data_IF_732970475648
#
_entry.id   IF_732970475648
#
_cell.length_a   1.000
_cell.length_b   1.000
_cell.length_c   1.000
_cell.angle_alpha   90.00
_cell.angle_beta   90.00
_cell.angle_gamma   90.00
#
_symmetry.space_group_name_H-M   'P 1'
#
loop_
_entity.id
_entity.type
_entity.pdbx_description
1 polymer ?
#
# COMPACT_ATOMS: atom_id res chain seq x y z
N UNK A 1 -15.94 5.64 26.63
CA UNK A 1 -17.43 5.14 26.35
C UNK A 1 -17.84 7.22 26.98
N UNK A 2 -18.68 7.50 26.28
CA UNK A 2 -19.71 8.68 26.37
C UNK A 2 -20.67 8.25 27.44
N UNK A 3 -21.31 9.35 27.50
CA UNK A 3 -22.09 10.06 28.71
C UNK A 3 -23.80 8.89 28.63
N UNK A 4 -23.73 8.26 27.48
CA UNK A 4 -24.83 7.26 27.19
C UNK A 4 -24.80 6.13 27.20
N UNK A 5 -23.59 5.26 27.80
CA UNK A 5 -23.14 4.02 27.77
C UNK A 5 -23.07 3.37 26.15
N UNK A 6 -22.64 4.07 25.09
CA UNK A 6 -21.77 3.80 24.26
C UNK A 6 -20.34 4.03 24.16
N UNK A 7 -19.52 3.64 23.05
CA UNK A 7 -18.59 3.79 22.64
C UNK A 7 -18.31 5.30 21.44
N UNK A 8 -17.72 6.01 21.23
CA UNK A 8 -17.05 6.81 20.22
C UNK A 8 -15.93 6.81 19.94
N UNK A 9 -15.66 6.62 18.39
CA UNK A 9 -14.77 6.73 17.63
C UNK A 9 -14.23 8.27 17.62
N UNK A 10 -12.48 8.43 17.97
CA UNK A 10 -12.00 9.80 18.57
C UNK A 10 -10.79 9.75 17.91
N UNK A 11 -10.53 11.09 17.21
CA UNK A 11 -8.92 11.09 16.48
C UNK A 11 -8.51 11.06 17.41
N UNK A 12 -7.23 10.55 17.22
CA UNK A 12 -5.67 10.64 18.45
C UNK A 12 -5.88 11.70 18.59
N UNK A 13 -5.49 12.82 17.52
CA UNK A 13 -4.44 14.00 17.70
C UNK A 13 -5.72 15.22 18.01
N UNK A 14 -6.27 15.18 17.44
CA UNK A 14 -7.38 16.24 17.46
C UNK A 14 -8.26 16.35 18.42
N UNK A 15 -8.34 14.75 19.22
CA UNK A 15 -9.19 14.42 20.25
C UNK A 15 -10.67 15.00 19.32
N UNK A 16 -11.41 15.15 17.89
CA UNK A 16 -12.66 15.33 17.61
C UNK A 16 -13.13 13.51 18.03
N UNK A 17 -14.44 14.02 17.94
CA UNK A 17 -15.41 12.59 17.19
C UNK A 17 -15.43 12.78 16.06
N UNK A 18 -15.00 11.48 15.43
CA UNK A 18 -15.04 11.15 14.12
C UNK A 18 -16.23 10.49 14.16
N UNK A 19 -16.70 9.86 15.54
CA UNK A 19 -17.97 8.93 15.22
C UNK A 19 -19.16 8.61 16.06
N UNK A 20 -19.77 9.34 16.66
CA UNK A 20 -20.72 8.85 17.72
C UNK A 20 -21.50 7.21 17.42
N UNK A 21 -21.42 6.71 18.95
CA UNK A 21 -21.49 5.56 19.32
C UNK A 21 -21.19 4.29 17.94
N UNK A 22 -20.23 4.20 17.89
CA UNK A 22 -19.86 3.36 16.93
C UNK A 22 -19.81 1.34 17.36
N UNK A 23 -20.13 1.97 18.65
CA UNK A 23 -20.51 0.32 19.25
C UNK A 23 -20.63 0.43 20.60
N UNK A 24 -22.02 -0.31 21.27
CA UNK A 24 -22.15 -0.80 22.75
C UNK A 24 -21.25 -1.07 23.44
N UNK A 25 -21.18 -0.76 24.48
CA UNK A 25 -20.38 -1.36 25.96
C UNK A 25 -20.57 -2.45 26.43
N UNK A 26 -21.56 -3.45 25.74
CA UNK A 26 -21.08 -4.80 25.95
C UNK A 26 -20.49 -5.32 24.99
N UNK A 27 -20.03 -5.23 23.72
CA UNK A 27 -19.10 -5.20 22.67
C UNK A 27 -17.99 -4.55 22.70
N UNK A 28 -18.06 -3.54 23.55
CA UNK A 28 -16.50 -3.33 23.71
C UNK A 28 -15.93 -3.95 24.56
N UNK A 29 -16.49 -4.54 25.92
CA UNK A 29 -15.93 -4.97 26.82
C UNK A 29 -15.62 -6.87 26.40
N UNK A 30 -16.77 -7.10 25.26
CA UNK A 30 -16.19 -8.67 24.46
C UNK A 30 -15.01 -8.58 23.98
N UNK A 31 -14.99 -7.35 23.00
CA UNK A 31 -13.44 -7.34 22.20
C UNK A 31 -12.73 -6.91 23.46
N UNK A 32 -12.60 -6.61 23.98
CA UNK A 32 -11.08 -5.87 25.40
C UNK A 32 -10.68 -7.68 25.92
N UNK A 33 -11.71 -8.57 26.38
CA UNK A 33 -11.76 -9.57 26.71
C UNK A 33 -11.20 -10.80 25.52
N UNK A 34 -11.61 -10.38 24.62
CA UNK A 34 -10.84 -11.14 23.21
C UNK A 34 -9.23 -10.50 22.62
N UNK A 35 -8.81 -9.48 23.69
CA UNK A 35 -7.37 -8.98 23.63
C UNK A 35 -7.60 -8.19 22.49
N UNK A 36 -8.91 -7.70 22.11
CA UNK A 36 -8.40 -7.50 20.31
C UNK A 36 -7.52 -6.01 20.43
N UNK A 37 -6.86 -5.56 19.46
CA UNK A 37 -5.59 -4.57 20.13
C UNK A 37 -5.88 -3.15 19.56
N UNK A 38 -7.11 -2.66 20.12
CA UNK A 38 -8.13 -0.93 20.06
C UNK A 38 -7.36 -0.13 21.32
N UNK A 39 -7.09 1.24 20.85
CA UNK A 39 -6.72 2.43 21.36
C UNK A 39 -5.35 2.33 21.99
N UNK A 40 -4.63 1.74 20.72
CA UNK A 40 -2.94 1.31 20.52
C UNK A 40 -2.38 2.72 20.21
N UNK A 41 -1.56 3.36 21.35
CA UNK A 41 -0.78 4.29 20.92
C UNK A 41 0.43 3.74 19.50
N UNK A 42 0.68 3.68 18.24
CA UNK A 42 1.17 3.21 17.40
C UNK A 42 2.38 3.38 17.60
N UNK A 43 3.20 4.72 17.90
CA UNK A 43 4.21 5.43 17.60
C UNK A 43 4.80 5.42 18.62
N UNK A 44 4.63 4.67 20.25
CA UNK A 44 4.97 4.43 21.05
C UNK A 44 5.75 2.78 21.27
N UNK A 45 5.20 2.30 20.05
CA UNK A 45 5.37 0.90 20.08
C UNK A 45 6.79 0.55 19.43
N UNK A 46 7.81 -0.05 19.90
CA UNK A 46 9.11 -0.99 19.99
C UNK A 46 8.55 -1.13 18.26
N UNK A 47 10.11 -0.92 17.48
CA UNK A 47 10.20 -1.39 16.04
C UNK A 47 9.49 -2.58 15.88
N UNK A 48 9.94 -3.15 16.42
CA UNK A 48 10.03 -5.07 15.80
C UNK A 48 7.84 -5.21 16.38
N UNK A 49 7.62 -4.72 17.16
CA UNK A 49 6.29 -4.86 17.05
C UNK A 49 5.31 -4.19 16.16
N UNK A 50 5.81 -2.73 15.45
CA UNK A 50 5.50 -2.06 14.68
C UNK A 50 5.70 -2.88 12.82
N UNK A 51 6.67 -3.61 13.20
CA UNK A 51 6.87 -4.92 11.68
C UNK A 51 5.52 -5.77 11.94
N UNK A 52 5.88 -6.05 12.81
CA UNK A 52 4.32 -7.76 14.02
C UNK A 52 3.19 -7.02 12.94
N UNK A 53 2.71 -6.03 13.74
CA UNK A 53 1.90 -5.45 13.58
C UNK A 53 0.99 -5.35 11.67
N UNK A 54 2.08 -5.05 11.12
CA UNK A 54 2.11 -3.94 10.02
C UNK A 54 1.90 -5.45 8.98
N UNK A 55 2.92 -6.30 8.98
CA UNK A 55 2.61 -7.95 8.74
C UNK A 55 1.82 -8.50 8.64
N UNK A 56 1.03 -8.61 9.88
CA UNK A 56 -0.12 -9.06 10.42
C UNK A 56 -1.59 -8.73 9.64
N UNK A 57 -1.42 -7.40 9.39
CA UNK A 57 -2.46 -6.21 8.64
C UNK A 57 -2.39 -7.16 6.80
N UNK A 58 -0.84 -7.24 6.66
CA UNK A 58 -0.78 -7.45 5.27
C UNK A 58 -0.90 -9.04 4.90
N UNK A 59 -1.00 -9.52 5.75
CA UNK A 59 -0.40 -11.44 5.76
C UNK A 59 0.92 -11.78 5.43
N UNK A 60 1.37 -11.11 6.00
CA UNK A 60 3.07 -11.72 5.79
C UNK A 60 3.40 -12.87 7.31
N UNK A 61 3.83 -13.87 7.04
CA UNK A 61 4.02 -14.95 7.63
C UNK A 61 5.37 -14.87 8.90
N UNK A 62 6.09 -14.45 7.89
CA UNK A 62 7.66 -14.62 8.47
C UNK A 62 8.21 -12.57 8.30
N UNK A 63 8.29 -11.66 9.61
CA UNK A 63 7.62 -10.33 9.34
C UNK A 63 9.28 -10.27 9.34
N UNK A 64 9.88 -9.64 8.35
CA UNK A 64 11.61 -9.64 8.50
C UNK A 64 11.31 -7.98 7.70
N UNK A 65 12.40 -6.90 8.73
CA UNK A 65 12.48 -5.43 8.37
C UNK A 65 13.20 -5.54 7.22
N UNK A 66 13.00 -4.57 6.26
CA UNK A 66 13.83 -4.38 4.89
C UNK A 66 14.59 -3.40 5.20
N UNK A 67 14.48 -2.40 5.96
CA UNK A 67 15.15 -1.06 5.84
C UNK A 67 15.04 -0.74 7.56
N UNK A 68 15.68 -0.73 8.77
CA UNK A 68 15.76 -0.28 9.70
C UNK A 68 15.91 1.50 9.94
N UNK A 69 16.58 2.04 8.76
CA UNK A 69 16.70 3.35 8.99
C UNK A 69 15.66 4.22 8.44
N UNK A 70 14.13 3.49 8.18
CA UNK A 70 13.09 4.02 7.62
C UNK A 70 12.16 4.03 8.62
N UNK A 71 11.48 5.38 9.39
CA UNK A 71 10.68 5.78 10.23
C UNK A 71 9.32 5.58 10.17
N UNK A 72 9.09 4.70 10.83
CA UNK A 72 7.54 3.60 10.95
C UNK A 72 7.20 4.56 11.68
N UNK A 73 6.15 5.77 11.61
CA UNK A 73 5.26 6.55 12.29
C UNK A 73 3.82 6.14 11.78
N UNK A 74 2.89 6.78 12.42
CA UNK A 74 0.90 6.37 12.04
C UNK A 74 1.52 6.81 10.91
N UNK A 75 1.82 7.95 10.43
CA UNK A 75 1.13 8.65 9.20
C UNK A 75 1.68 7.60 7.70
N UNK A 76 3.14 7.29 7.93
CA UNK A 76 3.38 6.64 6.92
C UNK A 76 2.80 5.19 7.16
N UNK A 77 2.01 4.64 8.27
CA UNK A 77 1.68 3.34 8.32
C UNK A 77 0.54 3.51 7.30
N UNK A 78 -0.43 4.77 8.00
CA UNK A 78 -1.51 4.26 7.33
C UNK A 78 -1.56 5.27 6.15
N UNK A 79 -0.67 5.61 5.34
CA UNK A 79 -0.39 5.64 4.02
C UNK A 79 0.05 4.24 3.43
N UNK A 80 0.81 3.34 4.09
CA UNK A 80 0.74 2.27 3.18
C UNK A 80 -0.58 1.37 3.20
N UNK A 81 -0.75 0.98 4.79
CA UNK A 81 -2.19 0.20 4.67
C UNK A 81 -3.20 1.06 3.76
N UNK A 82 -3.44 2.17 3.66
CA UNK A 82 -4.33 3.04 2.07
C UNK A 82 -4.05 2.12 1.15
N UNK A 83 -3.03 2.37 0.47
CA UNK A 83 -2.21 1.21 -0.54
C UNK A 83 -2.73 0.57 -0.46
N UNK A 84 -2.39 -0.81 0.41
CA UNK A 84 -2.66 -2.04 0.34
C UNK A 84 -4.06 -1.97 0.12
N UNK A 85 -5.01 -1.17 1.14
CA UNK A 85 -6.44 -1.92 1.01
C UNK A 85 -7.10 -1.10 -0.69
N UNK A 86 -6.35 -0.29 -1.37
CA UNK A 86 -6.75 -0.04 -2.79
C UNK A 86 -6.48 -0.95 -3.32
N UNK A 87 -5.42 -1.65 -3.45
CA UNK A 87 -4.84 -2.24 -3.86
C UNK A 87 -5.79 -4.04 -3.81
N UNK A 88 -6.39 -4.39 -2.59
CA UNK A 88 -6.84 -5.43 -2.19
C UNK A 88 -8.65 -5.18 -2.89
N UNK A 89 -8.93 -3.90 -2.93
CA UNK A 89 -10.67 -3.43 -3.44
C UNK A 89 -10.21 -3.27 -4.37
N UNK A 90 -8.98 -3.38 -5.65
CA UNK A 90 -8.93 -3.22 -7.21
C UNK A 90 -9.12 -1.82 -7.29
N UNK A 91 -8.95 -0.58 -6.68
CA UNK A 91 -9.00 0.92 -6.48
C UNK A 91 -7.79 0.86 -6.93
N UNK A 92 -7.64 2.00 -8.20
CA UNK A 92 -6.35 2.72 -8.93
C UNK A 92 -5.78 3.47 -7.88
N UNK A 93 -4.28 3.50 -7.71
CA UNK A 93 -3.48 3.85 -6.81
C UNK A 93 -2.46 5.18 -7.48
N UNK A 94 -2.94 5.98 -6.88
CA UNK A 94 -2.22 7.60 -7.76
C UNK A 94 -1.78 8.02 -6.35
N UNK A 95 -0.63 8.51 -5.96
CA UNK A 95 -0.34 8.97 -5.14
C UNK A 95 0.38 10.39 -5.56
N UNK A 96 -0.32 11.49 -5.16
CA UNK A 96 -0.04 13.33 -5.29
C UNK A 96 0.60 13.60 -4.34
N UNK A 97 2.03 14.48 -4.16
CA UNK A 97 2.78 15.42 -3.46
C UNK A 97 3.65 15.72 -3.97
N UNK A 98 4.28 16.83 -3.14
CA UNK A 98 5.74 17.30 -3.73
C UNK A 98 6.69 16.24 -3.74
N UNK A 99 7.77 16.60 -4.78
CA UNK A 99 9.37 15.95 -4.51
C UNK A 99 9.75 15.78 -3.39
N UNK A 100 10.42 14.93 -3.30
CA UNK A 100 11.01 14.80 -1.69
C UNK A 100 10.08 14.03 -0.61
N UNK A 101 8.77 14.06 -0.78
CA UNK A 101 8.05 14.21 0.18
C UNK A 101 8.16 12.66 1.02
N UNK A 102 8.80 11.76 0.07
CA UNK A 102 9.30 10.52 0.87
C UNK A 102 8.45 8.97 -0.16
N UNK A 103 7.48 9.38 -1.40
CA UNK A 103 6.07 8.36 -1.81
C UNK A 103 7.54 7.06 -1.95
N UNK A 104 8.57 7.40 -3.20
CA UNK A 104 9.01 6.23 -3.94
C UNK A 104 9.83 5.67 -2.52
N UNK A 105 10.45 6.26 -1.84
CA UNK A 105 10.87 5.68 -0.63
C UNK A 105 9.56 4.88 0.45
N UNK A 106 8.51 4.98 0.80
CA UNK A 106 7.22 4.36 1.15
C UNK A 106 6.86 3.19 0.29
N UNK A 107 6.66 3.62 -1.08
CA UNK A 107 6.49 2.25 -1.81
C UNK A 107 7.47 0.94 -1.57
N UNK A 108 9.15 1.94 -2.37
CA UNK A 108 9.76 0.75 -1.80
C UNK A 108 9.71 -0.27 -0.44
N UNK A 109 9.94 0.72 0.89
CA UNK A 109 9.67 -0.27 2.07
C UNK A 109 8.68 -1.27 1.86
N UNK A 110 7.14 -0.82 1.06
CA UNK A 110 5.64 -1.75 1.03
C UNK A 110 6.60 -2.93 0.49
N UNK A 111 7.34 -2.54 -0.43
CA UNK A 111 7.31 -3.55 -1.62
C UNK A 111 8.46 -5.19 -1.06
N UNK A 112 9.67 -4.17 -0.21
CA UNK A 112 10.60 -5.18 0.34
C UNK A 112 9.99 -5.87 1.66
N UNK A 113 8.84 -5.50 2.31
CA UNK A 113 8.20 -5.97 3.58
C UNK A 113 7.54 -6.97 2.85
N UNK A 114 6.89 -7.27 1.85
CA UNK A 114 6.21 -7.86 1.48
C UNK A 114 7.12 -9.47 0.83
N UNK A 115 8.31 -8.79 0.27
CA UNK A 115 8.81 -9.99 -0.29
C UNK A 115 9.83 -10.92 0.80
N UNK A 116 9.60 -10.07 2.22
CA UNK A 116 10.56 -10.50 3.13
C UNK A 116 11.59 -11.30 3.01
N UNK A 117 12.81 -11.17 2.24
CA UNK A 117 14.23 -11.06 1.80
C UNK A 117 14.47 -12.36 1.07
N UNK A 118 12.95 -12.72 0.18
CA UNK A 118 13.29 -13.35 -0.89
C UNK A 118 14.07 -13.03 -2.24
N UNK A 119 14.99 -13.35 -2.27
CA UNK A 119 16.29 -13.13 -3.81
C UNK A 119 15.59 -12.65 -5.04
N UNK A 120 14.19 -11.53 -5.15
CA UNK A 120 14.24 -11.28 -6.19
C UNK A 120 13.49 -10.00 -6.23
N UNK A 121 13.46 -9.24 -7.81
CA UNK A 121 12.73 -7.99 -7.41
C UNK A 121 11.19 -8.06 -7.44
N UNK A 122 10.30 -7.35 -6.67
CA UNK A 122 9.03 -7.06 -6.68
C UNK A 122 8.93 -5.56 -6.82
N UNK A 123 9.66 -4.51 -7.34
CA UNK A 123 9.08 -3.26 -7.70
C UNK A 123 10.13 -2.69 -8.39
N UNK A 124 9.14 -2.70 -9.87
CA UNK A 124 9.72 -1.97 -10.99
C UNK A 124 9.45 -0.22 -10.66
N UNK A 125 10.50 -0.07 -10.11
CA UNK A 125 10.84 1.30 -10.80
C UNK A 125 10.70 2.07 -12.34
N UNK A 126 10.23 2.99 -13.32
CA UNK A 126 9.54 3.99 -13.68
C UNK A 126 9.83 5.19 -13.89
N UNK A 127 10.58 5.90 -14.16
CA UNK A 127 10.81 7.35 -13.85
C UNK A 127 10.35 7.50 -15.61
N UNK A 128 9.20 8.74 -15.34
CA UNK A 128 8.23 9.03 -16.76
C UNK A 128 9.03 10.56 -16.66
N UNK A 129 9.12 11.16 -18.17
CA UNK A 129 9.57 12.41 -18.14
C UNK A 129 8.96 12.80 -19.30
N UNK A 130 8.77 14.30 -20.13
CA UNK A 130 8.58 14.80 -21.25
C UNK A 130 9.15 13.83 -22.26
N UNK A 131 10.17 12.82 -22.60
CA UNK A 131 10.46 12.04 -24.01
C UNK A 131 9.79 10.74 -23.66
N UNK A 132 8.82 10.23 -22.42
CA UNK A 132 8.73 8.62 -21.79
C UNK A 132 7.44 8.90 -22.97
N UNK A 133 7.22 7.75 -24.07
CA UNK A 133 6.39 7.83 -24.86
C UNK A 133 5.17 6.51 -25.06
N UNK A 134 4.37 6.48 -25.28
CA UNK A 134 3.37 5.44 -24.88
C UNK A 134 3.98 3.90 -25.26
N UNK A 135 4.43 3.78 -26.20
CA UNK A 135 5.04 2.13 -26.65
C UNK A 135 6.45 1.92 -25.39
N UNK A 136 6.68 3.00 -24.90
CA UNK A 136 7.73 2.99 -23.17
C UNK A 136 7.11 2.32 -22.34
N UNK A 137 5.95 3.25 -22.00
CA UNK A 137 5.10 2.64 -20.85
C UNK A 137 4.56 1.26 -21.22
N UNK A 138 4.13 1.00 -22.28
CA UNK A 138 3.43 -0.68 -22.64
C UNK A 138 4.11 -1.60 -22.48
N UNK A 139 5.67 -1.03 -23.02
CA UNK A 139 6.60 -2.21 -22.99
C UNK A 139 7.04 -2.33 -21.09
N UNK A 140 7.29 -1.39 -20.32
CA UNK A 140 7.66 -1.46 -19.29
C UNK A 140 6.21 -2.30 -18.24
N UNK A 141 5.25 -1.87 -18.61
CA UNK A 141 3.72 -2.67 -18.32
C UNK A 141 3.95 -4.52 -18.70
N UNK A 142 4.49 -4.42 -19.85
CA UNK A 142 4.62 -6.00 -19.99
C UNK A 142 5.52 -6.56 -19.18
N UNK A 143 6.68 -6.21 -19.60
CA UNK A 143 8.19 -6.79 -18.61
C UNK A 143 7.80 -6.58 -16.99
N UNK A 144 6.89 -6.13 -16.53
CA UNK A 144 6.63 -5.69 -15.04
C UNK A 144 5.33 -6.86 -15.05
N UNK A 145 4.42 -7.36 -15.97
CA UNK A 145 3.55 -8.55 -15.92
C UNK A 145 4.43 -9.95 -15.83
N UNK A 146 5.09 -9.90 -16.58
CA UNK A 146 6.09 -11.11 -16.87
C UNK A 146 7.06 -11.57 -15.34
N UNK A 147 7.23 -10.64 -14.76
CA UNK A 147 8.23 -10.61 -13.42
C UNK A 147 7.04 -11.09 -12.86
N UNK A 148 5.95 -9.92 -12.16
CA UNK A 148 4.85 -10.32 -11.74
C UNK A 148 4.39 -11.52 -11.44
N UNK A 149 4.16 -12.24 -12.38
CA UNK A 149 3.73 -14.18 -13.20
C UNK A 149 4.08 -14.72 -12.42
N UNK A 150 6.00 -14.67 -12.66
CA UNK A 150 7.35 -15.35 -12.05
C UNK A 150 7.10 -15.38 -10.28
N UNK A 151 7.15 -14.17 -10.08
CA UNK A 151 6.62 -13.71 -8.49
C UNK A 151 5.46 -14.56 -7.41
N UNK A 152 4.23 -14.42 -8.81
CA UNK A 152 3.37 -14.91 -7.89
C UNK A 152 3.32 -16.23 -7.88
N UNK A 153 3.84 -16.80 -8.70
CA UNK A 153 4.13 -18.97 -9.38
C UNK A 153 4.96 -18.75 -7.86
N UNK A 154 6.28 -18.17 -8.08
CA UNK A 154 7.02 -19.16 -7.17
C UNK A 154 7.46 -18.73 -5.80
N UNK A 155 6.65 -17.58 -5.27
CA UNK A 155 6.43 -16.94 -4.13
C UNK A 155 5.38 -16.62 -3.23
N UNK A 156 4.13 -16.61 -4.33
CA UNK A 156 3.06 -16.22 -3.44
C UNK A 156 3.00 -15.16 -3.24
N UNK A 157 3.60 -13.63 -3.71
CA UNK A 157 3.42 -12.17 -3.66
C UNK A 157 3.24 -11.65 -4.82
N UNK A 158 2.30 -10.00 -4.43
CA UNK A 158 1.66 -9.11 -5.71
C UNK A 158 3.25 -8.40 -5.91
N UNK A 159 4.06 -8.08 -7.37
CA UNK A 159 4.96 -7.15 -7.93
C UNK A 159 3.75 -5.83 -8.34
N UNK A 160 5.21 -4.78 -7.76
CA UNK A 160 4.52 -3.49 -7.87
C UNK A 160 5.24 -2.79 -8.96
N UNK A 161 4.60 -2.49 -10.42
CA UNK A 161 5.06 -0.97 -11.44
C UNK A 161 4.57 0.04 -10.49
N UNK A 162 5.38 0.97 -10.67
CA UNK A 162 5.64 2.23 -10.01
C UNK A 162 5.68 3.23 -10.87
N UNK A 163 5.27 4.13 -11.62
CA UNK A 163 5.28 5.53 -12.08
C UNK A 163 5.72 6.55 -11.91
N UNK A 164 7.17 6.47 -11.49
CA UNK A 164 7.64 8.24 -10.66
C UNK A 164 7.09 9.61 -11.76
N UNK A 165 6.74 10.44 -10.96
CA UNK A 165 6.64 11.60 -11.72
C UNK A 165 5.70 11.67 -12.97
N UNK A 166 4.60 10.33 -13.22
CA UNK A 166 3.94 10.27 -13.82
C UNK A 166 3.06 11.41 -14.86
N UNK A 167 3.08 12.68 -14.67
CA UNK A 167 2.18 13.88 -14.71
C UNK A 167 3.28 14.71 -16.21
N UNK A 168 4.59 14.49 -16.22
CA UNK A 168 5.57 14.72 -16.52
C UNK A 168 5.53 14.57 -18.11
N UNK A 169 4.69 13.98 -18.96
CA UNK A 169 4.21 13.15 -19.95
C UNK A 169 3.48 13.97 -20.76
N UNK A 170 3.08 13.77 -21.70
CA UNK A 170 2.50 13.80 -22.94
C UNK A 170 1.50 12.62 -22.93
N UNK A 171 1.71 11.28 -22.66
CA UNK A 171 1.55 10.16 -23.16
C UNK A 171 0.94 9.42 -21.18
N UNK A 172 0.22 10.75 -20.49
CA UNK A 172 -0.37 10.09 -19.88
C UNK A 172 -1.58 9.28 -19.50
N UNK A 173 -2.54 9.10 -20.84
CA UNK A 173 -3.35 8.66 -21.35
C UNK A 173 -3.07 7.00 -21.11
N UNK A 174 -2.21 6.74 -21.79
CA UNK A 174 -1.93 5.65 -21.34
C UNK A 174 -1.79 4.93 -19.57
N UNK A 175 -1.06 5.61 -19.27
CA UNK A 175 -1.24 5.20 -18.25
C UNK A 175 -2.49 4.98 -17.09
N UNK A 176 -3.51 5.80 -17.67
CA UNK A 176 -5.02 6.08 -17.48
C UNK A 176 -5.17 4.80 -17.81
N UNK A 177 -5.13 4.42 -19.36
CA UNK A 177 -5.37 2.79 -19.44
C UNK A 177 -4.79 1.66 -18.67
N UNK A 178 -3.64 1.68 -18.08
CA UNK A 178 -3.24 0.71 -17.69
C UNK A 178 -3.81 0.85 -16.02
N UNK A 179 -3.61 2.07 -15.73
CA UNK A 179 -4.16 1.70 -14.69
C UNK A 179 -5.62 1.61 -13.70
N UNK A 180 -6.69 2.33 -15.13
CA UNK A 180 -8.31 2.36 -14.92
C UNK A 180 -8.95 1.20 -15.54
N UNK A 181 -8.26 0.90 -16.91
CA UNK A 181 -9.08 0.17 -17.67
C UNK A 181 -8.60 -1.29 -17.73
N UNK A 182 -7.12 -1.40 -17.08
CA UNK A 182 -6.32 -2.63 -16.97
C UNK A 182 -6.30 -3.23 -18.09
N UNK A 183 -5.64 -2.55 -19.22
CA UNK A 183 -5.34 -2.91 -20.62
C UNK A 183 -4.12 -1.76 -21.36
N UNK A 184 -3.41 -2.90 -22.42
CA UNK A 184 -2.13 -1.98 -22.90
C UNK A 184 -2.80 -2.05 -24.83
N UNK A 185 -3.18 -1.23 -25.22
CA UNK A 185 -3.47 -1.23 -26.47
C UNK A 185 -5.05 -1.76 -26.71
N UNK A 186 -5.85 -1.95 -25.97
CA UNK A 186 -6.89 -2.50 -25.43
C UNK A 186 -6.74 -3.93 -25.58
N UNK A 187 -5.71 -4.59 -25.32
CA UNK A 187 -5.68 -6.08 -24.55
C UNK A 187 -5.33 -5.84 -22.95
N UNK A 188 -6.33 -6.63 -22.59
CA UNK A 188 -6.56 -7.16 -20.78
C UNK A 188 -5.19 -7.64 -20.17
N UNK A 189 -4.55 -6.52 -19.41
CA UNK A 189 -3.75 -7.09 -18.27
C UNK A 189 -4.02 -8.47 -17.64
N UNK A 190 -3.68 -9.46 -17.76
CA UNK A 190 -3.51 -10.96 -16.98
C UNK A 190 -3.96 -10.90 -15.32
N UNK A 191 -5.43 -10.74 -15.40
CA UNK A 191 -5.64 -10.74 -14.03
C UNK A 191 -5.58 -11.24 -12.86
N UNK A 192 -4.58 -12.40 -12.99
CA UNK A 192 -4.18 -13.33 -12.14
C UNK A 192 -2.48 -13.52 -12.03
N UNK A 193 -1.49 -12.56 -12.47
CA UNK A 193 -0.44 -12.60 -12.54
C UNK A 193 0.14 -11.62 -11.32
N UNK A 194 -0.85 -10.74 -10.69
CA UNK A 194 -0.26 -10.43 -9.76
C UNK A 194 0.77 -8.93 -9.50
N UNK A 195 0.48 -8.69 -10.78
CA UNK A 195 0.83 -7.26 -10.84
C UNK A 195 -0.41 -6.12 -10.08
N UNK A 196 0.27 -5.29 -9.17
CA UNK A 196 -0.22 -3.79 -8.83
C UNK A 196 0.43 -2.34 -9.19
N UNK A 197 -0.29 -1.63 -9.82
CA UNK A 197 0.11 -0.48 -10.62
C UNK A 197 0.14 1.00 -9.62
N UNK A 198 1.03 1.41 -9.82
CA UNK A 198 1.25 3.04 -8.61
C UNK A 198 1.53 4.26 -9.72
N UNK A 199 0.85 5.16 -9.57
CA UNK A 199 1.26 6.31 -10.35
C UNK A 199 2.02 7.19 -9.19
N UNK A 200 2.52 8.33 -9.39
CA UNK A 200 3.08 9.78 -8.56
C UNK A 200 3.21 10.94 -9.41
#
# INVERSE_FOLDING_TARGET
PNNNNFVDAVDPFTKQVIKRNIMTMELYEGLKLQRVPFNIDFDQLPRGEKIERICNVLGIQWPLDPDETYELTTDNILKMLAIHMRFRCGIPVIIMGETGCGKTRLIKFLCELRRSGVATDNLKLVKVHGGTSSDMIYAKVREAEAIAAINQEHYNFDSVLFFDEANTTEAISSIKEVLCDKTVEGEHLNANCGLKIVAA
#
